data_IF_680954522387
#
_entry.id   IF_680954522387
#
_cell.length_a   1.000
_cell.length_b   1.000
_cell.length_c   1.000
_cell.angle_alpha   90.00
_cell.angle_beta   90.00
_cell.angle_gamma   90.00
#
_symmetry.space_group_name_H-M   'P 1'
#
loop_
_entity.id
_entity.type
_entity.pdbx_description
1 polymer ?
#
# COMPACT_ATOMS: atom_id res chain seq x y z
N UNK A 1 25.32 10.48 -1.45
CA UNK A 1 24.64 11.86 -1.06
C UNK A 1 23.43 11.16 -0.86
N UNK A 2 22.56 11.51 0.17
CA UNK A 2 20.99 10.47 0.02
C UNK A 2 20.47 11.94 -0.35
N UNK A 3 20.08 12.37 -1.43
CA UNK A 3 19.31 13.21 -1.95
C UNK A 3 18.02 13.15 -0.78
N UNK A 4 17.18 14.09 -0.81
CA UNK A 4 15.90 13.87 0.29
C UNK A 4 15.02 13.98 -1.03
N UNK A 5 13.52 12.68 -1.15
CA UNK A 5 12.42 12.56 -2.23
C UNK A 5 11.75 14.18 -2.05
N UNK A 6 12.29 15.22 -1.00
CA UNK A 6 11.45 16.57 -1.58
C UNK A 6 12.28 17.78 -2.64
N UNK A 7 13.72 16.74 -2.74
CA UNK A 7 14.74 17.84 -3.70
C UNK A 7 15.18 17.34 -4.87
N UNK A 8 15.26 15.58 -4.93
CA UNK A 8 15.90 15.02 -5.57
C UNK A 8 14.41 14.52 -7.19
N UNK A 9 15.03 15.04 -8.00
CA UNK A 9 13.92 14.59 -9.46
C UNK A 9 13.64 13.00 -9.20
N UNK A 10 14.72 12.57 -9.34
CA UNK A 10 14.88 11.09 -9.49
C UNK A 10 14.14 10.51 -8.77
N UNK A 11 14.40 10.54 -7.26
CA UNK A 11 13.27 10.08 -6.06
C UNK A 11 11.71 10.53 -6.60
N UNK A 12 11.07 11.44 -6.84
CA UNK A 12 10.35 11.68 -7.22
C UNK A 12 9.54 11.12 -7.73
N UNK A 13 10.30 10.74 -9.04
CA UNK A 13 10.14 9.93 -10.42
C UNK A 13 10.00 8.24 -10.02
N UNK A 14 10.64 7.78 -8.49
CA UNK A 14 10.43 7.08 -8.29
C UNK A 14 9.06 6.48 -7.48
N UNK A 15 9.13 7.75 -6.57
CA UNK A 15 7.80 7.70 -5.49
C UNK A 15 6.38 7.88 -6.56
N UNK A 16 6.43 8.43 -7.60
CA UNK A 16 5.43 8.04 -8.46
C UNK A 16 4.89 7.03 -9.18
N UNK A 17 6.13 6.24 -10.02
CA UNK A 17 6.26 5.27 -10.36
C UNK A 17 5.55 4.08 -8.94
N UNK A 18 6.00 4.40 -8.09
CA UNK A 18 6.05 3.31 -6.96
C UNK A 18 4.28 3.18 -6.72
N UNK A 19 3.87 4.69 -6.56
CA UNK A 19 2.21 4.66 -6.33
C UNK A 19 1.27 3.91 -7.36
N UNK A 20 1.80 3.90 -8.67
CA UNK A 20 1.54 3.91 -10.18
C UNK A 20 1.55 2.41 -9.91
N UNK A 21 2.25 1.62 -9.52
CA UNK A 21 2.52 0.03 -9.26
C UNK A 21 1.72 -0.35 -8.23
N UNK A 22 1.55 0.71 -6.95
CA UNK A 22 0.84 0.60 -5.45
C UNK A 22 -0.92 0.63 -6.02
N UNK A 23 -1.02 1.56 -6.98
CA UNK A 23 -2.64 1.59 -7.90
C UNK A 23 -2.94 -0.23 -8.47
N UNK A 24 -2.00 -0.33 -9.29
CA UNK A 24 -2.11 -1.58 -10.09
C UNK A 24 -2.09 -2.41 -8.96
N UNK A 25 -1.38 -2.77 -7.95
CA UNK A 25 -1.46 -4.17 -7.33
C UNK A 25 -2.98 -4.01 -6.84
N UNK A 26 -3.40 -2.67 -5.93
CA UNK A 26 -5.02 -2.88 -5.41
C UNK A 26 -5.87 -2.98 -6.50
N UNK A 27 -5.63 -2.87 -7.84
CA UNK A 27 -6.78 -3.50 -8.93
C UNK A 27 -6.18 -4.79 -9.22
N UNK A 28 -5.68 -5.39 -9.09
CA UNK A 28 -5.46 -6.75 -9.34
C UNK A 28 -5.92 -7.71 -7.79
N UNK A 29 -5.55 -7.11 -6.40
CA UNK A 29 -6.52 -7.52 -5.11
C UNK A 29 -7.95 -7.39 -5.32
N UNK A 30 -8.47 -6.25 -5.58
CA UNK A 30 -10.15 -6.00 -6.01
C UNK A 30 -10.57 -7.18 -6.71
N UNK A 31 -9.62 -7.40 -7.67
CA UNK A 31 -10.05 -8.11 -9.27
C UNK A 31 -10.13 -9.36 -8.90
N UNK A 32 -8.68 -10.21 -8.48
CA UNK A 32 -8.99 -11.85 -7.72
C UNK A 32 -9.47 -11.54 -6.95
N UNK A 33 -10.15 -11.38 -5.78
CA UNK A 33 -10.50 -11.32 -4.75
C UNK A 33 -12.25 -11.14 -5.10
N UNK A 34 -12.58 -10.58 -6.15
CA UNK A 34 -13.97 -10.79 -6.60
C UNK A 34 -14.32 -11.94 -7.55
N UNK A 35 -12.94 -11.96 -8.17
CA UNK A 35 -13.08 -13.36 -8.99
C UNK A 35 -13.13 -14.63 -7.91
N UNK A 36 -12.70 -14.77 -7.02
CA UNK A 36 -12.54 -16.03 -6.29
C UNK A 36 -14.09 -15.73 -5.21
N UNK A 37 -14.24 -14.51 -5.47
CA UNK A 37 -16.26 -14.79 -3.72
C UNK A 37 -16.67 -14.98 -4.70
N UNK A 38 -16.66 -14.58 -5.63
CA UNK A 38 -18.03 -14.72 -7.01
C UNK A 38 -18.07 -15.66 -8.15
N UNK A 39 -17.11 -16.25 -8.62
CA UNK A 39 -17.03 -17.36 -9.29
C UNK A 39 -16.86 -18.90 -8.56
N UNK A 40 -15.81 -18.65 -8.18
CA UNK A 40 -15.49 -19.97 -7.39
C UNK A 40 -16.01 -20.03 -5.66
N UNK A 41 -16.71 -19.22 -5.00
CA UNK A 41 -17.43 -19.21 -4.01
C UNK A 41 -16.62 -19.58 -2.21
N UNK A 42 -15.23 -19.11 -2.77
CA UNK A 42 -14.17 -18.95 -1.69
C UNK A 42 -14.77 -18.28 -0.65
N UNK A 43 -14.43 -18.51 0.70
CA UNK A 43 -14.60 -17.48 1.76
C UNK A 43 -13.76 -16.57 2.10
N UNK A 44 -14.24 -15.46 1.75
CA UNK A 44 -13.51 -14.02 1.79
C UNK A 44 -12.23 -13.64 2.45
N UNK A 45 -11.80 -14.31 3.34
CA UNK A 45 -10.59 -14.91 4.04
C UNK A 45 -9.66 -15.39 3.40
N UNK A 46 -10.37 -16.40 2.64
CA UNK A 46 -9.19 -17.27 1.81
C UNK A 46 -8.99 -16.48 0.28
N UNK A 47 -10.39 -16.17 0.10
CA UNK A 47 -10.10 -15.12 -1.09
C UNK A 47 -9.19 -13.91 -1.23
N UNK A 48 -9.24 -13.20 -0.08
CA UNK A 48 -8.57 -12.26 0.27
C UNK A 48 -7.36 -12.58 0.74
N UNK A 49 -6.45 -13.42 1.26
CA UNK A 49 -5.33 -14.04 1.22
C UNK A 49 -4.65 -14.05 -0.10
N UNK A 50 -5.10 -15.04 -1.14
CA UNK A 50 -4.50 -15.94 -2.34
C UNK A 50 -4.76 -13.95 -2.63
N UNK A 51 -5.79 -13.11 -2.67
CA UNK A 51 -5.25 -11.69 -3.80
C UNK A 51 -4.07 -11.34 -3.36
N UNK A 52 -4.40 -11.08 -2.12
CA UNK A 52 -2.95 -10.22 -1.06
C UNK A 52 -1.68 -10.63 -2.19
N UNK A 53 -1.17 -12.22 -1.96
CA UNK A 53 -0.49 -12.15 -2.27
C UNK A 53 0.10 -11.94 -3.67
N UNK A 54 -0.95 -12.09 -4.35
CA UNK A 54 -1.40 -12.00 -6.34
C UNK A 54 -0.93 -10.27 -6.52
N UNK A 55 -1.35 -9.89 -5.11
CA UNK A 55 -1.13 -8.10 -5.88
C UNK A 55 0.23 -8.05 -4.82
N UNK A 56 1.21 -8.53 -3.93
CA UNK A 56 2.07 -8.09 -3.95
C UNK A 56 3.57 -8.87 -4.39
N UNK A 57 2.98 -9.74 -4.87
CA UNK A 57 3.81 -10.04 -6.06
C UNK A 57 3.86 -10.03 -7.88
N UNK A 58 2.46 -9.02 -7.84
CA UNK A 58 2.91 -7.68 -9.23
C UNK A 58 3.28 -6.60 -8.80
N UNK A 59 2.96 -6.34 -7.64
CA UNK A 59 3.80 -4.98 -7.27
C UNK A 59 5.40 -5.04 -7.06
N UNK A 60 5.84 -6.50 -6.78
CA UNK A 60 7.36 -6.70 -6.73
C UNK A 60 7.39 -6.70 -8.21
N UNK A 61 7.14 -7.30 -8.86
CA UNK A 61 7.48 -7.76 -10.29
C UNK A 61 7.32 -6.35 -11.34
N UNK A 62 6.56 -5.20 -10.67
CA UNK A 62 6.42 -4.13 -11.78
C UNK A 62 7.60 -3.04 -10.79
N UNK A 63 8.19 -3.01 -9.71
CA UNK A 63 8.73 -2.47 -9.09
C UNK A 63 10.28 -2.65 -9.44
N UNK A 64 10.42 -3.92 -9.46
CA UNK A 64 11.85 -4.58 -10.19
C UNK A 64 12.27 -4.20 -11.20
N UNK A 65 11.05 -4.78 -12.54
CA UNK A 65 11.37 -4.10 -13.89
C UNK A 65 10.82 -2.43 -14.19
N UNK A 66 10.59 -1.64 -13.57
CA UNK A 66 10.06 -0.75 -13.84
C UNK A 66 10.78 0.81 -13.12
N UNK A 67 10.33 0.39 -11.86
CA UNK A 67 10.63 1.64 -10.45
C UNK A 67 12.15 1.66 -10.48
N UNK A 68 12.79 0.02 -10.24
CA UNK A 68 14.32 -0.04 -9.88
C UNK A 68 14.86 -0.95 -10.95
N UNK A 69 15.01 -0.87 -12.05
CA UNK A 69 15.59 -1.35 -12.84
C UNK A 69 16.76 -1.87 -12.90
N UNK A 70 17.45 -1.45 -12.13
CA UNK A 70 18.85 -1.55 -11.83
C UNK A 70 19.50 -2.51 -10.38
N UNK A 71 18.22 -2.72 -9.74
CA UNK A 71 18.56 -3.57 -8.50
C UNK A 71 18.36 -4.89 -8.95
N UNK A 72 18.95 -5.74 -10.29
CA UNK A 72 18.78 -6.68 -11.03
C UNK A 72 19.71 -7.79 -10.30
N UNK A 73 20.94 -7.25 -9.92
CA UNK A 73 22.20 -7.68 -9.62
C UNK A 73 21.83 -8.56 -7.94
N UNK A 74 20.80 -8.49 -7.41
CA UNK A 74 20.46 -9.27 -5.76
C UNK A 74 19.33 -10.44 -6.64
N UNK A 75 19.70 -11.29 -5.94
CA UNK A 75 18.67 -12.32 -5.69
C UNK A 75 17.48 -12.07 -5.90
N UNK A 76 16.71 -12.80 -6.61
CA UNK A 76 15.17 -12.40 -6.95
C UNK A 76 14.37 -13.02 -5.78
N UNK A 77 14.32 -14.16 -5.19
CA UNK A 77 14.07 -14.57 -3.80
C UNK A 77 14.24 -13.85 -2.56
N UNK A 78 15.32 -13.31 -2.59
CA UNK A 78 15.69 -12.24 -1.60
C UNK A 78 15.05 -10.99 -0.87
N UNK A 79 15.11 -10.37 -2.55
CA UNK A 79 14.17 -9.00 -2.83
C UNK A 79 12.69 -9.40 -2.59
N UNK A 80 12.05 -10.37 -3.11
CA UNK A 80 10.96 -10.68 -3.10
C UNK A 80 10.10 -10.85 -1.77
N UNK A 81 10.99 -11.61 -0.63
CA UNK A 81 11.04 -11.60 0.72
C UNK A 81 11.06 -10.51 1.14
N UNK A 82 11.97 -9.83 1.41
CA UNK A 82 12.31 -8.46 1.72
C UNK A 82 11.00 -7.62 1.30
N UNK A 83 10.45 -7.24 0.01
CA UNK A 83 9.55 -6.62 -0.09
C UNK A 83 8.21 -7.29 0.57
N UNK A 84 7.84 -8.49 0.71
CA UNK A 84 7.14 -9.01 1.07
C UNK A 84 6.51 -8.92 2.72
N UNK A 85 7.87 -8.99 3.57
CA UNK A 85 7.74 -8.38 4.99
C UNK A 85 7.34 -7.41 4.77
N UNK A 86 8.29 -6.06 4.29
CA UNK A 86 7.71 -4.46 4.36
C UNK A 86 6.01 -4.36 4.11
N UNK A 87 5.61 -5.15 3.14
CA UNK A 87 4.08 -5.51 3.10
C UNK A 87 3.46 -5.54 3.81
N UNK A 88 3.82 -6.64 4.45
CA UNK A 88 3.21 -7.45 5.51
C UNK A 88 3.58 -6.33 7.11
N UNK A 89 4.13 -5.74 7.11
CA UNK A 89 4.90 -4.81 8.48
C UNK A 89 3.30 -3.65 8.11
N UNK A 90 3.39 -3.08 6.85
CA UNK A 90 2.55 -2.14 6.50
C UNK A 90 1.26 -2.38 7.12
N UNK A 91 0.50 -3.93 6.13
CA UNK A 91 -0.98 -3.97 7.21
C UNK A 91 -0.94 -4.16 8.83
N UNK A 92 0.08 -4.66 9.00
CA UNK A 92 0.50 -4.70 10.54
C UNK A 92 0.51 -3.22 11.42
N UNK A 93 0.80 -2.31 10.53
CA UNK A 93 0.61 -0.62 10.81
C UNK A 93 -0.81 -0.35 10.39
N UNK A 94 -1.50 -0.91 9.41
CA UNK A 94 -2.79 -0.03 8.64
C UNK A 94 -3.38 -0.15 9.82
N UNK A 95 -4.05 -1.71 10.65
CA UNK A 95 -4.98 -1.91 11.02
C UNK A 95 -5.05 -1.21 13.02
N UNK A 96 -3.88 -1.22 13.57
CA UNK A 96 -3.95 -0.23 14.84
C UNK A 96 -4.11 1.52 14.48
N UNK A 97 -3.79 1.51 12.95
CA UNK A 97 -4.00 3.36 12.87
C UNK A 97 -5.12 3.30 12.56
N UNK A 98 -6.00 2.19 11.77
CA UNK A 98 -7.80 2.51 11.57
C UNK A 98 -8.22 2.24 12.79
N UNK A 99 -8.03 1.85 14.03
CA UNK A 99 -8.30 1.14 15.28
C UNK A 99 -8.27 2.74 16.22
N UNK A 100 -7.32 3.30 16.09
CA UNK A 100 -7.01 4.66 17.03
C UNK A 100 -7.39 5.90 15.84
N UNK A 101 -7.42 5.71 15.15
CA UNK A 101 -7.94 7.40 13.90
C UNK A 101 -9.93 7.05 14.04
N UNK A 102 -9.95 6.10 13.75
CA UNK A 102 -11.93 6.29 13.65
C UNK A 102 -12.30 7.16 14.47
N UNK A 103 -12.07 6.55 16.00
CA UNK A 103 -12.72 7.52 17.26
C UNK A 103 -12.97 9.31 16.88
N UNK A 104 -11.25 9.45 17.13
CA UNK A 104 -10.97 10.73 16.82
C UNK A 104 -11.38 11.49 15.62
N UNK A 105 -11.23 10.77 14.35
CA UNK A 105 -11.89 11.71 13.39
C UNK A 105 -13.30 11.51 13.15
N UNK A 106 -14.05 10.75 13.90
CA UNK A 106 -15.77 10.61 13.59
C UNK A 106 -15.96 11.69 13.99
N UNK A 107 -15.28 12.05 15.71
CA UNK A 107 -16.04 13.03 16.10
C UNK A 107 -15.69 14.39 15.86
N UNK A 108 -14.62 14.72 15.17
CA UNK A 108 -14.13 16.11 14.74
C UNK A 108 -14.93 16.12 13.23
N UNK A 109 -15.16 15.00 12.72
CA UNK A 109 -16.27 15.44 11.74
C UNK A 109 -17.42 15.78 12.06
N UNK A 110 -18.27 15.48 12.27
CA UNK A 110 -19.31 15.26 13.30
C UNK A 110 -19.53 16.43 13.66
N UNK A 111 -18.38 17.29 14.38
CA UNK A 111 -18.64 18.65 14.72
C UNK A 111 -18.24 20.00 13.78
N UNK A 112 -17.45 19.20 13.29
CA UNK A 112 -17.81 20.56 11.82
C UNK A 112 -18.36 20.30 10.56
N UNK A 113 -19.13 19.31 10.76
CA UNK A 113 -20.00 18.92 9.49
C UNK A 113 -21.20 18.59 10.22
N UNK A 114 -21.73 18.89 10.91
CA UNK A 114 -23.22 18.29 11.93
C UNK A 114 -24.42 17.78 11.09
N UNK A 115 -24.48 19.00 9.92
CA UNK A 115 -25.75 19.17 9.07
C UNK A 115 -25.82 17.59 7.85
N UNK A 116 -24.70 17.46 7.68
CA UNK A 116 -24.38 16.40 6.56
C UNK A 116 -24.48 14.91 7.15
N UNK A 117 -25.75 14.50 5.84
CA UNK A 117 -25.83 13.18 6.51
C UNK A 117 -24.98 11.96 6.16
N UNK A 118 -23.89 12.71 5.16
CA UNK A 118 -23.05 11.21 4.98
C UNK A 118 -21.89 11.85 5.73
N UNK A 119 -22.06 12.36 7.06
CA UNK A 119 -20.35 12.81 7.73
C UNK A 119 -19.69 11.38 8.49
N UNK A 120 -20.69 10.17 8.95
CA UNK A 120 -19.83 8.88 9.43
C UNK A 120 -19.75 8.37 8.33
N UNK A 121 -19.80 8.71 6.51
CA UNK A 121 -19.11 8.30 5.74
C UNK A 121 -17.80 8.61 5.18
N UNK A 122 -17.96 10.12 5.34
CA UNK A 122 -16.96 10.92 5.10
C UNK A 122 -15.70 10.59 5.80
N UNK A 123 -15.98 10.58 7.59
CA UNK A 123 -14.72 10.07 8.44
C UNK A 123 -14.43 8.82 7.83
N UNK A 124 -14.97 7.84 7.78
CA UNK A 124 -14.38 6.57 7.52
C UNK A 124 -13.66 6.13 6.41
N UNK A 125 -14.05 7.24 5.45
CA UNK A 125 -13.13 7.10 4.30
C UNK A 125 -11.70 8.08 4.33
N UNK A 126 -12.13 9.33 5.37
CA UNK A 126 -10.95 9.93 5.38
C UNK A 126 -9.95 8.92 6.52
N UNK A 127 -10.54 8.43 7.23
CA UNK A 127 -9.58 7.68 8.13
C UNK A 127 -8.90 6.83 7.26
N UNK A 128 -9.61 5.88 6.31
CA UNK A 128 -9.02 4.97 5.25
C UNK A 128 -8.07 5.84 4.71
N UNK A 129 -7.84 6.56 4.28
CA UNK A 129 -7.30 7.53 3.28
C UNK A 129 -5.95 8.32 3.70
N UNK A 130 -6.20 8.48 5.50
CA UNK A 130 -4.86 8.64 6.00
C UNK A 130 -3.80 7.04 6.39
N UNK A 131 -4.60 6.37 6.71
CA UNK A 131 -4.18 4.87 7.09
C UNK A 131 -3.75 4.29 5.89
N UNK A 132 -3.95 4.46 4.55
CA UNK A 132 -3.90 4.15 3.18
C UNK A 132 -2.32 4.97 3.12
N UNK A 133 -2.35 6.53 3.47
CA UNK A 133 -1.58 7.45 2.63
C UNK A 133 -0.25 7.34 3.74
N UNK A 134 -0.21 6.58 5.20
CA UNK A 134 0.88 6.42 6.11
C UNK A 134 1.71 5.21 5.56
N UNK A 135 0.72 3.76 5.44
CA UNK A 135 1.02 3.23 5.00
C UNK A 135 1.83 2.50 3.79
N UNK A 136 1.14 3.82 2.55
CA UNK A 136 2.16 3.87 1.25
C UNK A 136 3.39 4.66 1.76
N UNK A 137 4.01 5.04 2.33
CA UNK A 137 4.63 6.36 2.75
C UNK A 137 5.92 5.63 3.14
N UNK A 138 5.33 4.21 4.20
CA UNK A 138 6.04 3.15 4.88
C UNK A 138 6.53 2.38 4.15
N UNK A 139 5.77 1.95 2.76
CA UNK A 139 6.18 0.87 1.79
C UNK A 139 7.27 1.76 1.29
N UNK A 140 6.87 2.70 0.70
CA UNK A 140 7.86 3.62 -0.22
C UNK A 140 9.40 3.50 0.23
N UNK A 141 9.65 4.09 1.79
CA UNK A 141 10.28 4.65 2.36
C UNK A 141 11.24 3.21 2.89
N UNK A 142 10.93 2.34 3.47
CA UNK A 142 11.19 0.81 3.66
C UNK A 142 11.35 0.21 2.40
N UNK A 143 11.01 0.05 1.45
CA UNK A 143 11.84 -0.53 0.15
C UNK A 143 12.63 -0.04 0.02
N UNK A 144 12.69 2.00 -0.60
CA UNK A 144 13.83 1.90 -0.85
C UNK A 144 14.92 2.38 -0.43
N UNK A 145 15.63 2.17 0.78
CA UNK A 145 16.29 2.31 1.96
C UNK A 145 16.70 0.77 2.31
N UNK A 146 15.60 -0.28 2.04
CA UNK A 146 16.43 -1.83 2.61
C UNK A 146 16.42 -2.66 1.38
N UNK A 147 15.15 -2.66 0.94
CA UNK A 147 14.90 -3.74 -0.48
C UNK A 147 15.62 -3.39 -1.63
N UNK A 148 16.06 -2.36 -1.76
CA UNK A 148 16.82 -1.45 -2.92
C UNK A 148 17.67 -0.04 -2.72
N UNK A 149 18.41 -1.12 -1.42
CA UNK A 149 19.71 -0.14 -0.75
C UNK A 149 20.92 -0.06 -2.16
N UNK A 150 20.53 -0.62 -2.83
CA UNK A 150 21.69 -1.48 -3.87
C UNK A 150 21.66 -0.06 -5.35
N UNK A 151 20.56 0.82 -5.05
CA UNK A 151 20.64 1.53 -6.47
C UNK A 151 20.26 3.30 -5.80
#
# INVERSE_FOLDING_TARGET
>A
MSGNVLTDPRERTRFLKFSVVGAIGALIDFGVMNALTSWLRFSLVLAGTISFFCAVTSNFIWNRFWTYPDSRSRPLLSQWVMFFLVNLAGVGIRIPLLRLLESPLEHLVRRLFPALPFSSLLARNLTLAIAVGVVMFWNFFVNRYWTYNDV
#
